data_IF_950209685682
#
_entry.id   IF_950209685682
#
_cell.length_a   1.000
_cell.length_b   1.000
_cell.length_c   1.000
_cell.angle_alpha   90.00
_cell.angle_beta   90.00
_cell.angle_gamma   90.00
#
_symmetry.space_group_name_H-M   'P 1'
#
loop_
_entity.id
_entity.type
_entity.pdbx_description
1 polymer ?
#
# COMPACT_ATOMS: atom_id res chain seq x y z
N UNK A 1 0.23 -9.17 7.73
CA UNK A 1 -1.74 -8.82 7.25
C UNK A 1 -1.39 -9.46 5.88
N UNK A 2 -2.40 -10.68 5.79
CA UNK A 2 -2.94 -10.66 4.19
C UNK A 2 -3.54 -9.43 3.45
N UNK A 3 -3.64 -9.28 1.93
CA UNK A 3 -4.78 -8.09 1.17
C UNK A 3 -5.63 -8.81 1.39
N UNK A 4 -6.73 -9.57 1.66
CA UNK A 4 -7.82 -10.08 2.25
C UNK A 4 -8.17 -9.63 3.28
N UNK A 5 -7.45 -9.54 4.64
CA UNK A 5 -7.73 -8.87 5.90
C UNK A 5 -7.84 -7.25 6.20
N UNK A 6 -6.86 -6.69 4.30
CA UNK A 6 -6.98 -5.27 4.48
C UNK A 6 -8.42 -4.73 3.47
N UNK A 7 -8.75 -5.87 2.92
CA UNK A 7 -10.05 -5.67 1.92
C UNK A 7 -10.87 -5.99 2.43
N UNK A 8 -11.05 -6.85 3.76
CA UNK A 8 -12.21 -6.99 4.84
C UNK A 8 -12.31 -5.68 5.33
N UNK A 9 -11.66 -4.86 5.89
CA UNK A 9 -11.34 -4.14 7.05
C UNK A 9 -11.58 -2.78 6.26
N UNK A 10 -11.77 -2.47 4.99
CA UNK A 10 -11.85 -1.12 4.51
C UNK A 10 -13.03 -1.26 3.72
N UNK A 11 -13.90 -2.72 3.36
CA UNK A 11 -15.36 -2.76 3.06
C UNK A 11 -14.46 -3.09 1.18
N UNK A 12 -13.77 -3.10 0.87
CA UNK A 12 -13.19 -3.30 -0.98
C UNK A 12 -12.58 -4.56 -1.57
N UNK A 13 -12.47 -4.50 -2.67
CA UNK A 13 -12.47 -6.39 -3.42
C UNK A 13 -10.62 -6.38 -3.06
N UNK A 14 -10.37 -7.65 -3.02
CA UNK A 14 -8.57 -7.59 -3.00
C UNK A 14 -7.79 -7.11 -3.94
N UNK A 15 -8.56 -7.29 -5.03
CA UNK A 15 -7.88 -6.26 -6.62
C UNK A 15 -8.22 -4.81 -6.89
N UNK A 16 -8.93 -4.11 -5.51
CA UNK A 16 -9.11 -3.31 -5.33
C UNK A 16 -7.88 -2.31 -4.58
N UNK A 17 -7.57 -3.64 -3.73
CA UNK A 17 -6.33 -3.51 -2.52
C UNK A 17 -5.33 -3.39 -3.58
N UNK A 18 -4.93 -4.45 -4.16
CA UNK A 18 -3.76 -4.21 -5.49
C UNK A 18 -3.60 -3.05 -6.25
N UNK A 19 -4.81 -2.60 -6.81
CA UNK A 19 -4.90 -1.36 -7.56
C UNK A 19 -4.37 0.14 -6.37
N UNK A 20 -4.82 -0.05 -5.25
CA UNK A 20 -4.44 1.02 -4.27
C UNK A 20 -3.07 0.63 -4.02
N UNK A 21 -2.30 -0.38 -3.67
CA UNK A 21 -1.18 -0.42 -3.58
C UNK A 21 0.07 -0.50 -5.07
N UNK A 22 -0.04 -0.38 -6.16
CA UNK A 22 0.04 -0.38 -7.22
C UNK A 22 0.23 1.32 -7.30
N UNK A 23 -1.06 2.26 -6.64
CA UNK A 23 -0.71 3.59 -7.11
C UNK A 23 -0.15 4.48 -6.16
N UNK A 24 -0.79 3.38 -4.84
CA UNK A 24 0.91 4.25 -3.79
C UNK A 24 2.04 4.03 -3.71
N UNK A 25 2.63 2.93 -4.17
CA UNK A 25 4.11 2.86 -4.89
C UNK A 25 4.43 3.72 -5.85
N UNK A 26 3.60 3.74 -7.21
CA UNK A 26 4.08 5.19 -8.17
C UNK A 26 3.73 6.61 -7.47
N UNK A 27 2.70 6.96 -6.46
CA UNK A 27 3.07 8.39 -6.07
C UNK A 27 4.22 8.18 -5.13
N UNK A 28 4.66 7.11 -4.69
CA UNK A 28 6.28 7.03 -3.37
C UNK A 28 7.41 6.76 -4.62
N UNK A 29 7.19 6.61 -5.72
CA UNK A 29 8.34 6.27 -6.86
C UNK A 29 9.11 5.18 -5.72
N UNK A 30 8.39 3.85 -5.76
CA UNK A 30 9.06 2.87 -5.37
C UNK A 30 8.71 1.99 -5.96
N UNK A 31 9.72 0.34 -6.07
CA UNK A 31 9.31 -0.94 -6.54
C UNK A 31 8.30 -1.80 -5.61
N UNK A 32 8.12 -1.40 -4.33
CA UNK A 32 7.29 -2.36 -3.56
C UNK A 32 7.29 -2.25 -2.29
N UNK A 33 7.01 -2.53 -1.23
CA UNK A 33 6.29 -2.74 -0.34
C UNK A 33 7.21 -2.54 0.71
N UNK A 34 8.55 -2.56 0.83
CA UNK A 34 9.31 -2.67 2.08
C UNK A 34 10.27 -0.94 1.13
N UNK A 35 10.29 -0.83 0.13
CA UNK A 35 10.64 0.82 -0.20
C UNK A 35 10.00 1.50 0.25
N UNK A 36 8.55 1.26 0.22
CA UNK A 36 7.28 2.21 0.39
C UNK A 36 7.75 2.48 1.94
N UNK A 37 7.82 1.26 2.89
CA UNK A 37 7.77 1.36 3.91
C UNK A 37 8.62 1.95 4.56
N UNK A 38 10.11 1.96 3.83
CA UNK A 38 11.39 2.91 4.52
C UNK A 38 11.27 4.26 3.72
N UNK A 39 10.23 4.68 3.04
CA UNK A 39 10.06 6.30 2.31
C UNK A 39 9.51 6.61 3.04
N UNK A 40 7.99 6.28 3.38
CA UNK A 40 7.05 6.49 4.28
C UNK A 40 7.83 6.53 5.77
N UNK A 41 8.67 6.03 5.88
CA UNK A 41 9.26 6.24 7.55
C UNK A 41 10.54 7.77 7.49
N UNK A 42 10.59 7.92 6.25
CA UNK A 42 12.08 9.25 5.90
C UNK A 42 11.02 10.51 5.53
N UNK A 43 9.76 10.32 5.13
CA UNK A 43 8.80 11.50 5.11
C UNK A 43 7.92 11.69 6.32
N UNK A 44 7.85 10.80 7.22
CA UNK A 44 6.78 10.76 8.52
C UNK A 44 5.20 10.74 7.94
N UNK A 45 5.16 10.41 7.11
CA UNK A 45 3.58 10.04 7.25
C UNK A 45 2.78 9.18 7.49
N UNK A 46 2.92 8.68 8.21
CA UNK A 46 2.26 8.05 9.61
C UNK A 46 3.00 7.94 10.83
#
# INVERSE_FOLDING_TARGET
MKRGGIAARLGVSESTVHTHLHNIYLKLEVNGKTEAIKKAQKLKIF
#
